data_IF_580474221140
#
_entry.id   IF_580474221140
#
_cell.length_a   1.000
_cell.length_b   1.000
_cell.length_c   1.000
_cell.angle_alpha   90.00
_cell.angle_beta   90.00
_cell.angle_gamma   90.00
#
_symmetry.space_group_name_H-M   'P 1'
#
loop_
_entity.id
_entity.type
_entity.pdbx_description
1 polymer ?
#
# COMPACT_ATOMS: atom_id res chain seq x y z
N UNK A 1 -31.47 6.00 1.16
CA UNK A 1 -30.70 6.83 1.86
C UNK A 1 -29.41 6.59 0.61
N UNK A 2 -28.71 7.60 0.89
CA UNK A 2 -27.12 7.22 0.93
C UNK A 2 -26.35 6.59 1.31
N UNK A 3 -25.40 6.21 0.73
CA UNK A 3 -24.29 5.26 1.37
C UNK A 3 -23.82 5.50 2.30
N UNK A 4 -23.47 4.84 3.70
CA UNK A 4 -22.99 5.31 4.74
C UNK A 4 -21.66 5.24 4.22
N UNK A 5 -21.14 5.87 4.83
CA UNK A 5 -19.43 6.21 4.39
C UNK A 5 -18.25 5.09 4.86
N UNK A 6 -19.31 4.56 6.24
CA UNK A 6 -18.48 3.87 7.33
C UNK A 6 -19.05 2.41 6.68
N UNK A 7 -18.36 1.24 6.17
CA UNK A 7 -18.24 0.11 5.78
C UNK A 7 -17.96 -0.97 7.44
N UNK A 8 -18.45 -2.09 7.77
CA UNK A 8 -18.63 -2.62 8.35
C UNK A 8 -17.76 -4.04 8.26
N UNK A 9 -16.29 -2.97 8.33
CA UNK A 9 -14.79 -3.78 8.03
C UNK A 9 -14.31 -4.89 8.76
N UNK A 10 -14.43 -5.87 7.82
CA UNK A 10 -13.03 -7.00 7.85
C UNK A 10 -12.12 -7.18 6.23
N UNK A 11 -11.06 -6.53 6.41
CA UNK A 11 -9.98 -6.70 5.77
C UNK A 11 -9.16 -5.26 5.36
N UNK A 12 -8.51 -5.35 4.17
CA UNK A 12 -7.85 -3.68 3.97
C UNK A 12 -8.68 -2.93 3.25
N UNK A 13 -8.41 -1.31 3.19
CA UNK A 13 -8.97 -0.14 2.60
C UNK A 13 -8.34 -0.03 1.31
N UNK A 14 -8.90 0.44 0.65
CA UNK A 14 -8.67 0.96 -0.85
C UNK A 14 -7.59 2.21 -0.15
N UNK A 15 -6.51 1.98 -1.15
CA UNK A 15 -5.80 3.73 -1.15
C UNK A 15 -5.93 5.33 -0.85
N UNK A 16 -7.24 5.52 -1.85
CA UNK A 16 -8.02 6.21 -1.59
C UNK A 16 -9.24 6.22 -0.98
N UNK A 17 -9.75 5.73 0.26
CA UNK A 17 -10.63 5.14 1.19
C UNK A 17 -10.75 6.66 2.29
N UNK A 18 -11.93 7.14 2.13
CA UNK A 18 -12.00 8.54 3.12
C UNK A 18 -12.15 8.34 4.53
N UNK A 19 -12.43 7.25 5.46
CA UNK A 19 -12.29 6.49 6.03
C UNK A 19 -10.79 6.00 6.56
N UNK A 20 -9.34 6.26 5.76
CA UNK A 20 -8.08 5.89 6.12
C UNK A 20 -8.14 6.94 7.00
N UNK A 21 -7.16 6.92 8.18
CA UNK A 21 -6.58 7.98 9.15
C UNK A 21 -4.89 7.49 8.95
N UNK A 22 -4.63 8.54 8.38
CA UNK A 22 -2.59 8.74 8.52
C UNK A 22 -2.23 8.41 9.61
N UNK A 23 -1.05 7.43 9.77
CA UNK A 23 -0.07 7.82 10.69
C UNK A 23 1.47 8.06 10.89
N UNK A 24 2.29 8.39 11.28
CA UNK A 24 3.01 8.95 11.35
C UNK A 24 4.17 7.57 10.52
N UNK A 25 3.90 6.28 10.88
CA UNK A 25 4.14 5.09 10.02
C UNK A 25 4.56 5.14 8.85
N UNK A 26 2.67 5.88 8.08
CA UNK A 26 2.99 5.99 6.69
C UNK A 26 3.91 6.86 6.14
N UNK A 27 4.65 8.19 6.45
CA UNK A 27 5.47 9.12 6.05
C UNK A 27 6.77 7.87 6.63
N UNK A 28 7.03 7.76 7.60
CA UNK A 28 8.06 6.80 7.80
C UNK A 28 9.03 5.93 6.97
N UNK A 29 7.89 5.17 6.25
CA UNK A 29 7.69 3.56 5.58
C UNK A 29 8.25 4.01 4.46
N UNK A 30 7.37 5.15 3.81
CA UNK A 30 7.39 5.83 2.44
C UNK A 30 9.46 6.57 2.19
N UNK A 31 9.68 7.12 3.30
CA UNK A 31 10.30 8.03 3.46
C UNK A 31 11.87 6.85 3.30
N UNK A 32 11.63 6.12 4.52
CA UNK A 32 13.14 4.89 4.02
C UNK A 32 13.12 4.48 3.04
N UNK A 33 12.11 3.83 2.08
CA UNK A 33 11.91 3.11 1.03
C UNK A 33 12.13 3.73 -0.02
N UNK A 34 12.41 4.94 -0.12
CA UNK A 34 12.83 6.55 -1.10
C UNK A 34 13.99 6.45 -1.06
N UNK A 35 15.01 6.50 0.27
CA UNK A 35 16.10 5.70 0.59
C UNK A 35 16.81 4.92 0.05
N UNK A 36 16.13 3.59 -0.86
CA UNK A 36 16.43 2.34 -0.70
C UNK A 36 16.60 1.28 0.62
N UNK A 37 16.20 1.83 1.90
CA UNK A 37 16.51 1.25 2.96
C UNK A 37 15.06 0.33 3.01
N UNK A 38 15.48 -1.12 3.93
CA UNK A 38 13.84 -1.97 4.05
C UNK A 38 13.36 -1.60 5.02
N UNK A 39 12.10 -1.59 5.30
CA UNK A 39 11.19 -1.34 6.11
C UNK A 39 10.70 -2.87 6.69
N UNK A 40 10.62 -3.17 8.07
CA UNK A 40 9.45 -4.29 8.33
C UNK A 40 8.56 -3.33 9.32
N UNK A 41 7.23 -4.05 8.51
CA UNK A 41 6.05 -3.26 9.41
C UNK A 41 5.47 -4.99 10.20
N UNK A 42 5.75 -4.63 11.54
CA UNK A 42 5.28 -5.68 12.71
C UNK A 42 3.77 -4.98 13.28
N UNK A 43 2.80 -5.30 12.88
CA UNK A 43 1.36 -4.85 13.83
C UNK A 43 0.29 -6.23 13.88
N UNK A 44 -0.12 -5.72 15.08
CA UNK A 44 -1.55 -6.95 15.17
C UNK A 44 -2.71 -6.92 14.09
N UNK A 45 -2.83 -7.97 14.12
CA UNK A 45 -4.01 -8.71 12.77
C UNK A 45 -5.08 -7.40 12.72
N UNK A 46 -5.81 -7.16 11.70
CA UNK A 46 -6.08 -6.34 11.13
C UNK A 46 -6.20 -4.66 11.64
N UNK A 47 -5.02 -4.37 11.97
CA UNK A 47 -4.57 -2.84 12.41
C UNK A 47 -4.04 -2.11 10.98
N UNK A 48 -4.59 -2.84 9.60
CA UNK A 48 -4.07 -1.84 8.59
C UNK A 48 -2.98 -1.62 7.34
N UNK A 49 -2.19 -2.39 7.92
CA UNK A 49 -0.77 -2.94 7.68
C UNK A 49 -0.75 -3.04 6.01
N UNK A 50 -1.58 -4.07 5.57
CA UNK A 50 -2.30 -3.70 4.21
C UNK A 50 -2.72 -2.44 2.98
N UNK A 51 -3.32 -2.03 3.71
CA UNK A 51 -3.85 -0.63 3.56
C UNK A 51 -2.20 0.16 3.43
N UNK A 52 -1.46 -0.09 4.51
CA UNK A 52 -0.23 0.97 4.83
C UNK A 52 0.59 0.50 3.26
N UNK A 53 1.12 -0.46 2.91
CA UNK A 53 1.35 -0.99 1.73
C UNK A 53 0.68 -0.53 0.62
N UNK A 54 -0.24 -0.20 0.30
CA UNK A 54 -1.28 0.02 -0.61
C UNK A 54 -0.90 1.37 -1.11
N UNK A 55 -1.25 1.62 0.20
CA UNK A 55 -1.50 3.61 0.16
C UNK A 55 0.29 4.05 -0.27
N UNK A 56 1.40 3.52 0.33
CA UNK A 56 2.89 3.70 -0.06
C UNK A 56 2.75 3.09 -1.41
N UNK A 57 2.46 2.19 -2.06
CA UNK A 57 2.81 1.69 -3.37
C UNK A 57 2.25 2.73 -4.46
N UNK A 58 0.80 3.05 -4.26
CA UNK A 58 0.09 4.18 -5.10
C UNK A 58 1.31 5.50 -5.31
N UNK A 59 1.61 5.77 -3.80
CA UNK A 59 2.38 7.19 -3.68
C UNK A 59 3.85 7.11 -4.67
N UNK A 60 4.08 6.28 -4.26
CA UNK A 60 5.69 5.97 -5.39
C UNK A 60 5.01 5.77 -6.66
N UNK A 61 4.60 4.80 -7.06
CA UNK A 61 3.67 4.58 -8.82
C UNK A 61 3.46 6.06 -9.09
N UNK A 62 2.83 6.78 -8.66
CA UNK A 62 2.54 8.44 -9.04
C UNK A 62 3.82 9.18 -9.52
N UNK A 63 4.68 9.17 -8.54
CA UNK A 63 6.23 9.36 -8.83
C UNK A 63 7.30 8.74 -9.92
N UNK A 64 6.53 7.65 -10.45
CA UNK A 64 7.06 6.84 -11.78
C UNK A 64 7.64 5.79 -11.44
N UNK A 65 7.77 5.01 -9.75
CA UNK A 65 8.63 4.31 -9.63
C UNK A 65 7.58 2.92 -9.93
N UNK A 66 8.46 1.86 -10.10
CA UNK A 66 7.83 0.47 -10.39
C UNK A 66 7.91 -0.15 -9.20
N UNK A 67 6.49 -0.87 -9.13
CA UNK A 67 6.51 -1.19 -7.46
C UNK A 67 6.07 -3.14 -7.59
N UNK A 68 6.86 -3.81 -7.26
CA UNK A 68 6.37 -5.17 -6.96
C UNK A 68 5.80 -5.68 -5.61
N UNK A 69 4.76 -6.78 -5.39
CA UNK A 69 4.56 -6.71 -4.63
C UNK A 69 4.75 -8.38 -4.80
N UNK A 70 5.25 -9.14 -3.28
CA UNK A 70 5.59 -10.62 -2.83
C UNK A 70 4.53 -10.94 -1.64
N UNK A 71 3.35 -11.76 -2.32
CA UNK A 71 2.74 -12.88 -1.63
C UNK A 71 3.33 -13.99 -0.88
N UNK A 72 3.77 -14.16 0.05
CA UNK A 72 4.64 -14.94 0.75
C UNK A 72 3.59 -16.56 1.48
N UNK A 73 2.27 -15.61 1.88
CA UNK A 73 0.68 -16.21 2.63
C UNK A 73 0.61 -17.17 1.64
N UNK A 74 1.01 -18.17 1.69
CA UNK A 74 0.34 -19.35 0.97
C UNK A 74 1.15 -20.01 -0.16
N UNK A 75 0.59 -19.74 -1.38
CA UNK A 75 0.80 -19.99 -2.44
C UNK A 75 2.14 -18.40 -2.79
N UNK A 76 3.32 -19.03 -3.35
CA UNK A 76 4.18 -17.79 -3.67
C UNK A 76 3.42 -17.07 -4.86
N UNK A 77 2.57 -15.74 -4.79
CA UNK A 77 2.44 -14.93 -5.78
C UNK A 77 2.90 -13.77 -5.89
N UNK A 78 3.23 -13.26 -6.71
CA UNK A 78 3.92 -11.85 -7.77
C UNK A 78 2.77 -11.18 -8.44
N UNK A 79 2.77 -9.60 -7.88
CA UNK A 79 2.07 -8.95 -8.29
C UNK A 79 2.62 -7.75 -8.53
N UNK A 80 3.03 -7.83 -10.04
CA UNK A 80 4.19 -6.14 -10.66
C UNK A 80 3.11 -5.36 -10.81
N UNK A 81 2.78 -4.07 -10.05
CA UNK A 81 2.32 -2.92 -10.87
C UNK A 81 3.49 -1.97 -11.25
N UNK A 82 3.32 -2.04 -12.75
CA UNK A 82 4.02 -0.82 -13.61
C UNK A 82 3.54 0.35 -13.52
N UNK A 83 4.00 1.77 -13.30
CA UNK A 83 3.04 2.83 -13.87
C UNK A 83 3.29 2.86 -15.44
N UNK A 84 2.00 3.21 -16.01
CA UNK A 84 2.22 3.08 -17.11
C UNK A 84 2.47 3.74 -18.56
N UNK A 85 3.73 3.74 -18.42
CA UNK A 85 4.76 4.04 -19.19
C UNK A 85 6.03 3.31 -19.17
N UNK A 86 6.30 2.22 -19.11
CA UNK A 86 7.43 1.59 -19.89
C UNK A 86 7.49 1.88 -21.41
N UNK A 87 7.90 3.13 -21.61
CA UNK A 87 7.73 3.41 -22.99
C UNK A 87 9.04 3.27 -23.70
N UNK A 88 8.97 1.91 -24.65
CA UNK A 88 10.08 1.06 -25.06
C UNK A 88 11.42 2.34 -24.83
N UNK A 89 12.64 1.36 -25.09
CA UNK A 89 13.86 1.83 -25.64
C UNK A 89 13.85 0.98 -26.59
#
# INVERSE_FOLDING_TARGET
>A
MPPSPFRASGGSLLPDDPTYVERQADDEFYTALKQGEYGYVLNSRQMGKSSLRARTQQRLEQEGWACATLDLSGDIDTTISSPGAFARL
#
